data_IF_149853702380
#
_entry.id   IF_149853702380
#
_cell.length_a   1.000
_cell.length_b   1.000
_cell.length_c   1.000
_cell.angle_alpha   90.00
_cell.angle_beta   90.00
_cell.angle_gamma   90.00
#
_symmetry.space_group_name_H-M   'P 1'
#
loop_
_entity.id
_entity.type
_entity.pdbx_description
1 polymer ?
#
# COMPACT_ATOMS: atom_id res chain seq x y z
N UNK A 1 -14.09 12.84 -18.85
CA UNK A 1 -15.51 12.19 -17.71
C UNK A 1 -14.98 12.68 -16.16
N UNK A 2 -15.86 13.21 -15.46
CA UNK A 2 -15.60 13.74 -14.08
C UNK A 2 -16.62 12.76 -13.51
N UNK A 3 -16.58 12.64 -12.19
CA UNK A 3 -16.99 12.33 -10.70
C UNK A 3 -18.22 12.82 -10.85
N UNK A 4 -19.35 12.06 -10.71
CA UNK A 4 -21.08 12.90 -10.07
C UNK A 4 -20.64 13.22 -8.41
N UNK A 5 -20.40 12.09 -7.93
CA UNK A 5 -20.55 12.33 -6.86
C UNK A 5 -19.51 11.77 -5.82
N UNK A 6 -19.13 12.15 -4.95
CA UNK A 6 -17.74 11.81 -3.81
C UNK A 6 -18.73 11.30 -2.42
N UNK A 7 -18.84 9.95 -1.79
CA UNK A 7 -19.30 9.73 -0.61
C UNK A 7 -18.12 9.23 0.19
N UNK A 8 -18.24 10.20 1.18
CA UNK A 8 -17.12 9.67 1.93
C UNK A 8 -17.52 8.46 3.00
N UNK A 9 -16.46 7.88 2.90
CA UNK A 9 -16.74 6.56 4.23
C UNK A 9 -15.50 6.36 5.17
N UNK A 10 -15.58 7.42 6.45
CA UNK A 10 -14.60 7.02 7.18
C UNK A 10 -15.46 7.34 8.84
N UNK A 11 -14.89 6.37 9.61
CA UNK A 11 -15.57 6.71 11.38
C UNK A 11 -15.36 8.05 11.48
N UNK A 12 -16.27 8.65 12.06
CA UNK A 12 -16.69 9.75 12.96
C UNK A 12 -15.16 9.87 14.25
N UNK A 13 -14.60 10.82 14.17
CA UNK A 13 -13.61 11.18 15.22
C UNK A 13 -13.00 9.91 15.18
N UNK A 14 -12.55 9.53 16.59
CA UNK A 14 -11.88 8.91 16.90
C UNK A 14 -12.01 6.98 16.82
N UNK A 15 -13.36 6.83 16.07
CA UNK A 15 -14.13 5.32 15.99
C UNK A 15 -13.03 4.80 14.83
N UNK A 16 -13.17 3.30 15.27
CA UNK A 16 -12.21 2.37 14.25
C UNK A 16 -13.20 1.80 13.41
N UNK A 17 -14.70 2.09 13.47
CA UNK A 17 -15.77 1.17 12.78
C UNK A 17 -16.17 2.76 11.89
N UNK A 18 -17.06 1.43 10.69
CA UNK A 18 -17.64 2.08 9.96
C UNK A 18 -19.26 1.70 10.47
N UNK A 19 -20.21 3.00 10.18
CA UNK A 19 -21.10 2.63 10.55
C UNK A 19 -22.39 1.28 9.36
N UNK A 20 -23.44 1.21 9.65
CA UNK A 20 -24.17 0.40 8.64
C UNK A 20 -24.87 0.77 7.52
N UNK A 21 -24.93 2.35 7.87
CA UNK A 21 -25.01 3.35 7.00
C UNK A 21 -23.80 3.41 5.69
N UNK A 22 -22.61 3.45 6.72
CA UNK A 22 -21.66 3.72 5.81
C UNK A 22 -21.22 2.66 4.81
N UNK A 23 -21.26 1.20 5.53
CA UNK A 23 -21.23 0.05 4.53
C UNK A 23 -22.40 -0.13 3.58
N UNK A 24 -23.37 0.39 3.83
CA UNK A 24 -24.63 0.85 2.31
C UNK A 24 -24.11 1.02 1.37
N UNK A 25 -23.49 2.57 1.98
CA UNK A 25 -22.75 3.54 0.47
C UNK A 25 -21.96 2.65 -0.02
N UNK A 26 -20.81 2.03 0.70
CA UNK A 26 -19.60 1.21 0.30
C UNK A 26 -20.08 -0.17 -0.88
N UNK A 27 -21.09 -0.18 -0.69
CA UNK A 27 -21.63 -1.33 -1.56
C UNK A 27 -22.12 -0.74 -2.93
N UNK A 28 -22.25 0.31 -3.19
CA UNK A 28 -22.96 1.47 -4.13
C UNK A 28 -22.15 2.07 -4.74
N UNK A 29 -21.04 1.92 -4.19
CA UNK A 29 -19.62 2.38 -4.84
C UNK A 29 -19.39 2.12 -6.26
N UNK A 30 -19.00 2.89 -7.32
CA UNK A 30 -18.68 2.44 -8.64
C UNK A 30 -16.90 2.67 -9.06
N UNK A 31 -16.65 2.99 -7.92
CA UNK A 31 -15.02 3.50 -7.31
C UNK A 31 -14.60 3.52 -6.62
N UNK A 32 -13.64 2.97 -6.04
CA UNK A 32 -13.35 2.97 -4.35
C UNK A 32 -11.95 3.60 -4.47
N UNK A 33 -11.59 4.93 -3.71
CA UNK A 33 -10.15 5.40 -3.13
C UNK A 33 -10.13 5.55 -2.33
N UNK A 34 -9.25 4.69 -1.31
CA UNK A 34 -8.66 5.23 -0.05
C UNK A 34 -7.29 6.00 0.02
N UNK A 35 -7.39 7.24 0.41
CA UNK A 35 -6.90 8.13 0.91
C UNK A 35 -5.77 7.37 1.63
N UNK A 36 -4.27 8.86 1.80
CA UNK A 36 -3.11 8.12 3.15
C UNK A 36 -3.75 8.78 4.42
N UNK A 37 -2.98 8.55 4.88
CA UNK A 37 -2.90 8.39 6.63
C UNK A 37 -2.38 7.40 7.43
N UNK A 38 -2.63 7.19 8.55
CA UNK A 38 -2.31 6.24 9.78
C UNK A 38 -2.54 4.93 8.60
N UNK A 39 -1.73 4.28 8.85
CA UNK A 39 -1.92 2.82 8.22
C UNK A 39 -2.40 1.83 8.95
N UNK A 40 -2.34 2.27 10.36
CA UNK A 40 -2.42 1.06 11.33
C UNK A 40 -4.05 1.33 11.71
N UNK A 41 -4.65 2.79 11.86
CA UNK A 41 -6.01 3.00 11.38
C UNK A 41 -6.89 2.66 10.65
N UNK A 42 -6.34 2.81 9.63
CA UNK A 42 -6.99 1.85 8.08
C UNK A 42 -7.22 0.73 8.07
N UNK A 43 -6.22 0.05 8.16
CA UNK A 43 -5.60 -1.69 8.42
C UNK A 43 -7.07 -2.28 9.71
N UNK A 44 -7.33 -1.53 10.61
CA UNK A 44 -8.04 -1.64 11.59
C UNK A 44 -9.60 -1.50 10.99
N UNK A 45 -9.80 -0.62 10.47
CA UNK A 45 -11.08 0.36 9.85
C UNK A 45 -11.43 -0.77 8.52
N UNK A 46 -10.85 -0.80 7.73
CA UNK A 46 -10.50 -1.10 6.32
C UNK A 46 -10.51 -2.61 6.13
N UNK A 47 -9.56 -2.89 6.71
CA UNK A 47 -9.33 -4.30 6.33
C UNK A 47 -9.78 -5.82 7.08
N UNK A 48 -9.22 -5.21 8.77
CA UNK A 48 -10.19 -6.22 9.56
C UNK A 48 -11.85 -5.87 9.94
N UNK A 49 -12.55 -5.58 8.93
CA UNK A 49 -13.88 -5.08 9.07
C UNK A 49 -14.41 -5.89 7.98
N UNK A 50 -15.62 -5.73 7.69
CA UNK A 50 -16.74 -6.27 6.67
C UNK A 50 -16.31 -5.73 5.17
N UNK A 51 -16.27 -4.11 5.38
CA UNK A 51 -15.01 -3.56 4.27
C UNK A 51 -14.37 -3.86 3.25
N UNK A 52 -13.61 -5.03 4.20
CA UNK A 52 -12.46 -5.55 3.29
C UNK A 52 -13.05 -6.62 2.17
N UNK A 53 -14.21 -7.58 2.46
CA UNK A 53 -14.90 -8.17 2.04
C UNK A 53 -15.58 -7.69 0.48
N UNK A 54 -15.94 -6.24 1.11
CA UNK A 54 -16.99 -5.45 -0.13
C UNK A 54 -16.25 -5.00 -1.27
N UNK A 55 -14.94 -4.22 -0.48
CA UNK A 55 -13.53 -4.06 -1.62
C UNK A 55 -13.58 -5.18 -2.21
N UNK A 56 -13.09 -6.29 -1.69
CA UNK A 56 -12.99 -7.04 -2.46
C UNK A 56 -13.55 -7.50 -4.00
N UNK A 57 -15.33 -8.09 -3.37
CA UNK A 57 -16.56 -7.65 -4.10
C UNK A 57 -16.73 -6.97 -5.17
N UNK A 58 -16.39 -5.28 -5.06
CA UNK A 58 -16.29 -4.76 -5.72
C UNK A 58 -15.19 -4.50 -7.10
N UNK A 59 -14.21 -5.03 -6.37
CA UNK A 59 -12.91 -4.80 -7.09
C UNK A 59 -13.07 -6.13 -8.00
N UNK A 60 -13.75 -7.31 -7.88
CA UNK A 60 -13.74 -8.26 -8.39
C UNK A 60 -14.75 -8.32 -9.63
N UNK A 61 -15.70 -7.27 -9.16
CA UNK A 61 -17.14 -6.92 -10.19
C UNK A 61 -16.23 -5.80 -11.36
N UNK A 62 -15.03 -5.86 -11.53
CA UNK A 62 -14.68 -4.84 -12.42
C UNK A 62 -15.17 -3.41 -11.65
N UNK A 63 -14.85 -3.29 -10.79
CA UNK A 63 -14.97 -1.91 -10.05
C UNK A 63 -13.23 -1.10 -9.82
N UNK A 64 -13.11 -0.52 -10.28
CA UNK A 64 -11.60 0.40 -9.79
C UNK A 64 -11.70 0.24 -8.86
N UNK A 65 -10.12 0.22 -8.09
CA UNK A 65 -9.65 0.86 -6.97
C UNK A 65 -8.76 1.36 -6.70
N UNK A 66 -8.32 2.86 -6.79
CA UNK A 66 -7.38 3.65 -5.77
C UNK A 66 -6.99 3.56 -4.52
N UNK A 67 -5.87 4.10 -4.76
CA UNK A 67 -5.27 3.89 -3.47
C UNK A 67 -3.74 5.14 -3.19
N UNK A 68 -3.26 5.74 -2.11
CA UNK A 68 -2.69 7.05 -2.11
C UNK A 68 -1.85 6.37 -0.71
N UNK A 69 -0.47 6.65 -0.92
CA UNK A 69 0.16 6.25 1.16
C UNK A 69 -0.27 5.10 1.30
N UNK A 70 -1.00 5.46 2.66
CA UNK A 70 -1.48 4.18 3.49
C UNK A 70 -2.81 3.67 2.90
N UNK A 71 -3.45 4.23 1.74
CA UNK A 71 -4.29 3.32 0.80
C UNK A 71 -3.86 2.10 -0.60
N UNK A 72 -2.79 3.03 -0.98
CA UNK A 72 -1.79 1.79 -1.62
C UNK A 72 -1.24 0.56 -0.72
N UNK A 73 -0.61 1.37 0.39
CA UNK A 73 -0.51 -0.29 1.59
C UNK A 73 -0.92 -1.53 1.48
N UNK A 74 -2.06 -0.91 1.89
CA UNK A 74 -3.06 -2.28 2.33
C UNK A 74 -4.07 -2.65 0.89
N UNK A 75 -3.66 -2.19 -0.17
CA UNK A 75 -4.04 -2.78 -1.29
C UNK A 75 -4.07 -4.10 -1.72
N UNK A 76 -2.43 -4.88 -1.59
CA UNK A 76 -1.73 -5.94 -1.56
C UNK A 76 -2.70 -6.97 -0.87
N UNK A 77 -2.27 -8.63 -0.86
CA UNK A 77 -2.82 -8.98 0.05
C UNK A 77 -1.60 -9.45 1.18
N UNK A 78 -0.61 -8.87 0.90
CA UNK A 78 0.39 -8.98 2.18
C UNK A 78 0.41 -7.19 2.18
N UNK A 79 0.23 -6.18 3.72
CA UNK A 79 0.46 -5.32 3.70
C UNK A 79 1.50 -4.65 4.54
N UNK A 80 2.76 -3.73 4.86
CA UNK A 80 2.99 -3.22 5.79
C UNK A 80 2.07 -2.02 6.05
N UNK A 81 1.97 -2.64 7.54
CA UNK A 81 1.57 -1.46 8.42
C UNK A 81 1.80 -0.40 9.61
N UNK A 82 3.22 -1.45 9.37
CA UNK A 82 4.06 -0.31 11.02
C UNK A 82 5.73 -0.64 10.45
N UNK A 83 6.42 0.08 11.30
CA UNK A 83 7.77 0.21 11.50
C UNK A 83 8.62 0.10 10.08
N UNK A 84 10.17 0.47 10.85
CA UNK A 84 11.67 0.27 9.94
C UNK A 84 12.62 -0.18 10.99
N UNK A 85 13.14 -1.25 10.21
CA UNK A 85 14.39 -1.48 10.75
C UNK A 85 15.45 -0.10 10.43
N UNK A 86 15.55 0.20 9.72
CA UNK A 86 16.29 1.09 8.65
C UNK A 86 16.66 2.48 9.68
N UNK A 87 15.83 2.79 10.84
CA UNK A 87 16.83 4.04 11.58
C UNK A 87 17.32 3.93 12.36
N UNK A 88 18.87 3.90 11.18
CA UNK A 88 19.99 4.62 12.27
C UNK A 88 20.04 5.72 12.98
N UNK A 89 20.45 6.01 14.27
CA UNK A 89 20.28 6.80 15.07
C UNK A 89 20.55 8.46 14.39
N UNK A 90 21.87 7.77 13.33
CA UNK A 90 22.13 9.22 12.95
C UNK A 90 21.45 10.14 11.93
N UNK A 91 20.33 8.98 11.54
CA UNK A 91 19.68 9.84 9.94
C UNK A 91 18.26 10.56 10.82
N UNK A 92 18.11 11.56 11.56
CA UNK A 92 17.10 12.39 11.92
C UNK A 92 16.22 12.96 10.92
N UNK A 93 16.58 12.64 9.98
CA UNK A 93 15.52 13.35 8.84
C UNK A 93 14.45 12.20 8.19
N UNK A 94 15.05 10.77 8.49
CA UNK A 94 13.94 9.64 8.06
C UNK A 94 13.27 9.36 9.34
N UNK A 95 13.92 9.95 10.83
CA UNK A 95 12.73 9.36 11.78
C UNK A 95 11.70 10.71 12.09
N UNK A 96 12.24 11.75 11.51
CA UNK A 96 10.83 12.93 11.25
C UNK A 96 10.28 13.05 10.17
N UNK A 97 10.27 12.40 9.21
CA UNK A 97 9.66 12.14 8.20
C UNK A 97 8.78 10.72 8.28
N UNK A 98 9.07 9.82 8.93
CA UNK A 98 8.47 8.68 9.43
C UNK A 98 7.41 9.55 10.42
N UNK A 99 6.16 10.16 9.10
CA UNK A 99 4.96 10.71 10.33
C UNK A 99 4.56 10.13 11.41
N UNK A 100 4.73 8.45 11.59
CA UNK A 100 3.90 7.68 12.47
C UNK A 100 4.78 6.66 13.48
N UNK A 101 6.49 7.34 13.74
CA UNK A 101 7.26 6.61 14.45
C UNK A 101 7.35 7.31 15.76
N UNK A 102 6.79 7.59 17.10
CA UNK A 102 7.23 8.17 18.22
C UNK A 102 8.07 7.26 18.70
N UNK A 103 9.57 7.12 18.99
CA UNK A 103 10.43 6.53 19.16
C UNK A 103 10.25 6.54 20.44
N UNK A 104 9.19 7.66 21.68
CA UNK A 104 9.71 7.76 22.83
C UNK A 104 8.26 6.98 23.50
N UNK A 105 7.18 6.47 22.28
CA UNK A 105 5.99 5.67 22.58
C UNK A 105 5.87 4.86 22.14
N UNK A 106 6.32 4.39 21.12
CA UNK A 106 6.37 2.83 20.61
C UNK A 106 7.25 2.00 20.50
N UNK A 107 8.86 2.60 21.70
CA UNK A 107 9.55 1.29 21.91
C UNK A 107 10.33 0.22 20.84
N UNK A 108 9.52 0.03 20.48
CA UNK A 108 10.07 -1.07 19.33
C UNK A 108 9.53 -0.65 17.52
N UNK A 109 10.67 -1.11 17.10
CA UNK A 109 10.89 -0.61 15.90
C UNK A 109 10.60 -1.28 14.89
N UNK A 110 10.17 -2.61 15.49
CA UNK A 110 10.55 -3.77 14.85
C UNK A 110 9.22 -3.76 13.30
N UNK A 111 9.45 -4.20 11.88
CA UNK A 111 8.58 -4.01 10.65
C UNK A 111 7.41 -5.22 10.98
N UNK A 112 6.14 -4.22 10.85
CA UNK A 112 4.72 -5.29 11.31
C UNK A 112 4.50 -5.41 9.69
N UNK A 113 3.84 -6.50 9.31
CA UNK A 113 3.20 -7.01 8.15
C UNK A 113 2.05 -7.66 8.38
N UNK A 114 0.89 -7.52 7.93
CA UNK A 114 -0.64 -8.10 8.22
C UNK A 114 -1.08 -8.10 6.87
N UNK A 115 -2.45 -9.05 6.90
CA UNK A 115 -3.18 -9.43 5.57
C UNK A 115 -3.68 -7.96 5.03
N UNK A 116 -3.80 -7.50 3.86
CA UNK A 116 -4.17 -6.02 2.80
C UNK A 116 -5.58 -6.69 2.75
N UNK A 117 -6.13 -5.87 1.37
CA UNK A 117 -7.28 -6.20 0.69
C UNK A 117 -7.16 -7.35 0.24
N UNK A 118 -5.93 -8.25 -0.36
CA UNK A 118 -5.79 -8.95 -1.17
C UNK A 118 -6.45 -8.39 -2.93
N UNK A 119 -6.11 -7.41 -3.32
CA UNK A 119 -6.17 -6.84 -4.46
C UNK A 119 -5.43 -6.81 -5.94
N UNK A 120 -4.16 -7.23 -4.81
CA UNK A 120 -2.65 -7.90 -5.77
C UNK A 120 -2.09 -8.82 -5.03
N UNK A 121 -2.27 -9.96 -5.36
CA UNK A 121 -1.80 -11.25 -5.01
C UNK A 121 -0.15 -11.53 -5.22
N UNK A 122 0.52 -12.21 -4.41
CA UNK A 122 2.07 -12.62 -4.45
C UNK A 122 3.03 -11.32 -4.49
N UNK A 123 2.18 -10.50 -4.16
CA UNK A 123 3.20 -8.80 -4.03
C UNK A 123 2.58 -8.25 -2.78
N UNK A 124 3.71 -7.16 -2.61
CA UNK A 124 3.48 -6.07 -1.15
C UNK A 124 3.90 -5.27 -1.53
N UNK A 125 4.03 -3.92 -1.32
CA UNK A 125 3.99 -2.57 -1.81
C UNK A 125 4.67 -1.70 -0.87
N UNK A 126 5.04 -0.41 -1.17
CA UNK A 126 6.08 -0.01 -0.55
C UNK A 126 5.76 1.62 -1.19
N UNK A 127 5.85 2.95 -0.47
CA UNK A 127 5.53 4.04 -0.73
C UNK A 127 6.36 5.37 -0.67
N UNK A 128 6.70 6.14 -0.67
CA UNK A 128 7.11 7.24 -0.92
C UNK A 128 9.23 6.63 -0.70
N UNK A 129 9.18 6.05 -1.76
CA UNK A 129 9.95 4.77 -1.95
C UNK A 129 11.28 5.14 -1.76
N UNK A 130 11.76 6.17 -2.98
CA UNK A 130 12.87 7.00 -2.73
C UNK A 130 13.14 7.82 -1.51
N UNK A 131 12.42 8.60 -1.61
CA UNK A 131 11.88 9.50 -0.17
C UNK A 131 12.66 9.29 0.85
N UNK A 132 11.90 8.10 1.73
CA UNK A 132 12.04 7.42 2.97
C UNK A 132 13.10 6.41 2.64
N UNK A 133 14.14 6.36 1.55
CA UNK A 133 15.20 4.56 1.36
C UNK A 133 14.19 3.44 1.56
N UNK A 134 12.99 3.44 1.19
CA UNK A 134 12.24 1.75 1.75
C UNK A 134 12.91 0.74 1.04
N UNK A 135 13.64 0.86 0.05
CA UNK A 135 13.99 -0.77 -0.50
C UNK A 135 14.31 -1.60 0.69
N UNK A 136 15.01 -1.30 1.74
CA UNK A 136 15.37 -2.26 3.00
C UNK A 136 13.97 -2.55 3.32
N UNK A 137 13.09 -1.88 3.42
CA UNK A 137 12.02 -1.76 4.19
C UNK A 137 11.03 -3.19 3.41
N UNK A 138 11.34 -3.04 2.05
CA UNK A 138 10.26 -3.56 0.94
C UNK A 138 10.97 -4.88 1.20
N UNK A 139 12.12 -4.86 0.99
CA UNK A 139 13.01 -5.96 1.03
C UNK A 139 12.82 -6.98 2.32
N UNK A 140 12.68 -6.43 3.70
CA UNK A 140 12.44 -7.44 4.81
C UNK A 140 10.83 -7.59 4.70
N UNK A 141 10.29 -6.69 4.06
CA UNK A 141 8.60 -6.93 3.97
C UNK A 141 8.16 -8.23 3.42
N UNK A 142 9.07 -8.74 2.21
CA UNK A 142 9.07 -9.43 1.20
C UNK A 142 9.64 -11.19 2.03
N UNK A 143 10.96 -10.99 2.62
CA UNK A 143 11.12 -12.48 3.36
C UNK A 143 10.17 -12.49 4.67
N UNK A 144 9.25 -11.48 5.52
CA UNK A 144 8.38 -11.94 6.01
C UNK A 144 7.08 -12.00 5.57
N UNK A 145 6.71 -12.18 4.66
CA UNK A 145 5.46 -12.53 4.23
C UNK A 145 5.57 -13.31 2.88
N UNK A 146 6.68 -13.62 2.64
CA UNK A 146 7.20 -14.73 1.57
C UNK A 146 6.97 -14.20 0.23
N UNK A 147 6.29 -13.07 0.00
CA UNK A 147 5.79 -12.60 -1.10
C UNK A 147 7.13 -12.15 -2.28
N UNK A 148 6.95 -13.44 -3.60
CA UNK A 148 7.91 -13.04 -4.71
C UNK A 148 7.84 -11.76 -4.98
N UNK A 149 7.30 -10.57 -5.18
CA UNK A 149 7.39 -9.56 -5.82
C UNK A 149 6.94 -8.39 -4.90
N UNK A 150 7.90 -7.26 -4.99
CA UNK A 150 7.35 -5.76 -4.30
C UNK A 150 7.57 -4.66 -5.47
N UNK A 151 6.42 -3.63 -5.18
CA UNK A 151 6.53 -2.86 -5.79
C UNK A 151 7.31 -1.38 -4.91
N UNK A 152 7.95 -0.87 -5.25
CA UNK A 152 8.21 0.71 -4.37
C UNK A 152 7.86 1.70 -5.75
N UNK A 153 7.04 2.85 -5.12
CA UNK A 153 6.13 3.86 -5.52
C UNK A 153 6.84 4.72 -5.35
N UNK A 154 7.66 5.86 -5.80
CA UNK A 154 7.66 7.24 -5.63
C UNK A 154 6.79 7.96 -5.31
N UNK A 155 7.30 9.69 -4.69
CA UNK A 155 5.75 10.42 -4.28
C UNK A 155 5.16 10.75 -5.71
N UNK A 156 5.56 10.79 -6.33
CA UNK A 156 5.41 11.71 -7.75
C UNK A 156 5.00 11.03 -8.68
N UNK A 157 4.49 9.79 -8.72
CA UNK A 157 3.86 8.66 -9.56
C UNK A 157 2.80 8.03 -9.25
N UNK A 158 1.81 7.41 -10.07
CA UNK A 158 0.97 6.54 -10.00
C UNK A 158 1.11 5.31 -10.73
N UNK A 159 1.14 4.21 -10.39
CA UNK A 159 1.10 2.52 -11.20
C UNK A 159 -0.36 2.79 -11.06
N UNK A 160 -0.55 2.29 -12.82
CA UNK A 160 -1.98 1.65 -13.29
C UNK A 160 -1.58 0.53 -13.21
N UNK A 161 -2.03 -0.42 -12.64
CA UNK A 161 -2.14 -2.04 -12.49
C UNK A 161 -3.47 -2.42 -13.79
N UNK A 162 -3.56 -3.24 -14.22
CA UNK A 162 -4.77 -4.13 -15.03
C UNK A 162 -4.41 -5.72 -15.20
N UNK A 163 -5.39 -6.26 -14.59
CA UNK A 163 -4.85 -7.87 -14.47
C UNK A 163 -4.35 -8.15 -13.20
N UNK A 164 -4.55 -7.70 -12.25
CA UNK A 164 -3.20 -7.79 -11.41
C UNK A 164 -1.48 -8.18 -12.33
N UNK A 165 -1.44 -7.86 -12.71
CA UNK A 165 -0.56 -8.58 -13.94
C UNK A 165 0.51 -7.37 -14.42
N UNK A 166 -0.51 -6.23 -15.49
CA UNK A 166 0.30 -5.62 -15.86
C UNK A 166 0.28 -3.99 -15.43
N UNK A 167 1.48 -3.70 -15.02
CA UNK A 167 1.97 -2.16 -14.61
C UNK A 167 2.31 -1.02 -15.44
N UNK A 168 1.97 0.12 -15.82
CA UNK A 168 2.47 1.15 -16.42
C UNK A 168 2.42 2.26 -15.40
N UNK A 169 3.86 2.90 -15.56
CA UNK A 169 4.11 4.22 -14.87
C UNK A 169 3.18 5.17 -15.43
N UNK A 170 2.69 6.17 -14.41
CA UNK A 170 2.28 8.14 -14.98
C UNK A 170 3.24 8.86 -13.96
N UNK A 171 3.08 9.61 -14.11
CA UNK A 171 3.95 10.79 -13.78
C UNK A 171 5.32 11.19 -13.68
N UNK A 172 5.96 11.65 -12.78
CA UNK A 172 7.51 12.04 -12.78
C UNK A 172 8.64 11.31 -11.72
N UNK A 173 8.11 10.68 -10.84
CA UNK A 173 8.98 9.71 -10.62
C UNK A 173 9.35 8.57 -11.32
N UNK A 174 10.20 7.56 -9.87
CA UNK A 174 10.25 6.35 -10.39
C UNK A 174 9.36 4.85 -9.72
N UNK A 175 9.35 3.75 -10.33
CA UNK A 175 8.76 2.48 -9.78
C UNK A 175 9.81 1.63 -10.12
N UNK A 176 9.83 0.93 -8.46
CA UNK A 176 10.96 -0.14 -8.68
C UNK A 176 10.26 -1.38 -8.39
N UNK A 177 10.29 -2.37 -9.31
CA UNK A 177 10.24 -4.20 -9.10
C UNK A 177 10.93 -4.60 -8.61
N UNK A 178 10.69 -4.97 -7.12
CA UNK A 178 11.95 -6.14 -6.68
C UNK A 178 11.45 -7.41 -6.48
N UNK A 179 12.45 -8.73 -7.58
CA UNK A 179 11.49 -10.02 -7.34
C UNK A 179 12.78 -10.89 -6.13
N UNK A 180 11.82 -11.18 -5.52
CA UNK A 180 12.62 -12.22 -4.65
C UNK A 180 12.84 -13.93 -5.75
N UNK A 181 14.73 -13.36 -5.27
CA UNK A 181 15.19 -14.98 -6.23
C UNK A 181 16.03 -16.11 -4.82
N UNK A 182 15.31 -15.70 -3.30
CA UNK A 182 15.82 -16.75 -2.41
C UNK A 182 16.03 -16.03 -1.36
N UNK A 183 16.57 -16.44 -0.22
CA UNK A 183 16.49 -15.79 1.02
C UNK A 183 17.75 -14.63 0.81
N UNK A 184 17.09 -13.68 1.16
CA UNK A 184 18.01 -12.41 1.15
C UNK A 184 18.77 -12.22 -0.15
N UNK A 185 18.13 -12.39 -1.45
CA UNK A 185 18.54 -12.00 -2.72
C UNK A 185 17.35 -11.52 -3.08
N UNK A 186 17.64 -10.55 -3.82
CA UNK A 186 16.60 -9.69 -4.98
C UNK A 186 17.42 -9.34 -6.05
N UNK A 187 16.44 -9.49 -7.47
CA UNK A 187 17.12 -8.54 -8.47
C UNK A 187 15.92 -7.55 -8.46
N UNK A 188 16.01 -6.53 -8.54
CA UNK A 188 15.40 -4.41 -8.86
C UNK A 188 15.42 -4.50 -10.01
N UNK A 189 14.19 -3.93 -10.62
CA UNK A 189 14.01 -3.07 -11.95
C UNK A 189 13.50 -1.85 -11.57
N UNK A 190 13.98 -0.73 -12.34
CA UNK A 190 13.49 0.80 -11.80
C UNK A 190 12.74 1.37 -13.09
N UNK A 191 11.56 1.40 -12.95
CA UNK A 191 10.91 2.12 -14.14
C UNK A 191 10.77 3.11 -14.27
N UNK A 192 10.69 4.04 -15.55
CA UNK A 192 9.84 5.46 -15.62
C UNK A 192 8.72 5.95 -16.15
N UNK A 193 8.41 7.38 -15.76
CA UNK A 193 7.21 7.43 -16.75
C UNK A 193 7.34 6.98 -18.25
N UNK A 194 5.82 6.35 -18.22
CA UNK A 194 5.52 5.54 -19.73
C UNK A 194 5.93 4.50 -19.78
N UNK A 195 6.97 3.86 -19.14
CA UNK A 195 7.02 2.65 -19.04
C UNK A 195 5.88 1.46 -18.67
N UNK A 196 6.08 0.62 -19.18
CA UNK A 196 4.85 -0.79 -19.30
C UNK A 196 5.82 -1.96 -18.55
N UNK A 197 5.38 -2.83 -17.78
CA UNK A 197 6.28 -4.03 -17.34
C UNK A 197 5.22 -4.56 -16.61
N UNK A 198 5.26 -6.48 -16.97
CA UNK A 198 4.67 -7.44 -16.49
C UNK A 198 5.47 -7.52 -15.37
N UNK A 199 4.36 -7.42 -13.71
CA UNK A 199 4.63 -7.71 -12.04
C UNK A 199 5.30 -9.46 -12.19
N UNK A 200 4.73 -10.17 -12.76
CA UNK A 200 4.99 -11.40 -12.52
C UNK A 200 5.48 -12.23 -13.86
N UNK A 201 5.63 -11.82 -14.86
CA UNK A 201 6.48 -12.39 -16.46
C UNK A 201 8.47 -11.83 -15.86
N UNK A 202 8.47 -11.79 -14.92
CA UNK A 202 10.32 -11.20 -14.80
C UNK A 202 10.58 -12.92 -14.23
#
# INVERSE_FOLDING_TARGET
>A
MGVREVIPIAPLGDELKLSPSQIAELRRCSAVFVGGGDTRRYHQIYVLSEARAIIRELYASGIPYGGVSAGALIAPEACIIWGSKVITPTNEYLVRTSLYLDPAKDGDVQLRVDQGFGLLRDCIVEVHFAELGGFPRLAEAMELTGSTFGLGIDEPICLEIQEEAFAKVHGRGRACLLKRLGPLRFEARVFEPGDEFEIAGI
#
